data_IF_680051902544
#
_entry.id   IF_680051902544
#
_cell.length_a   1.000
_cell.length_b   1.000
_cell.length_c   1.000
_cell.angle_alpha   90.00
_cell.angle_beta   90.00
_cell.angle_gamma   90.00
#
_symmetry.space_group_name_H-M   'P 1'
#
loop_
_entity.id
_entity.type
_entity.pdbx_description
1 polymer ?
#
# COMPACT_ATOMS: atom_id res chain seq x y z
N UNK A 1 -5.01 16.78 -3.62
CA UNK A 1 -5.65 16.53 -2.75
C UNK A 1 -5.54 15.89 -1.63
N UNK A 2 -6.42 14.88 -0.47
CA UNK A 2 -6.08 14.21 0.41
C UNK A 2 -7.30 12.89 0.36
N UNK A 3 -6.39 12.02 0.42
CA UNK A 3 -7.01 10.34 1.17
C UNK A 3 -6.48 10.24 1.82
N UNK A 4 -7.54 9.03 2.67
CA UNK A 4 -6.96 8.16 3.85
C UNK A 4 -7.49 6.82 3.56
N UNK A 5 -6.85 5.52 4.04
CA UNK A 5 -6.79 4.73 4.12
C UNK A 5 -6.56 3.78 5.02
N UNK A 6 -7.87 3.03 5.69
CA UNK A 6 -7.95 1.84 6.87
C UNK A 6 -7.81 0.59 6.15
N UNK A 7 -6.42 0.02 6.50
CA UNK A 7 -6.22 -1.50 6.28
C UNK A 7 -5.76 -2.07 7.63
N UNK A 8 -6.84 -3.72 7.15
CA UNK A 8 -6.67 -4.69 8.56
C UNK A 8 -5.27 -5.21 7.36
N UNK A 9 -4.44 -5.66 8.07
CA UNK A 9 -3.50 -6.75 7.04
C UNK A 9 -4.15 -7.94 7.74
N UNK A 10 -3.16 -9.11 7.04
CA UNK A 10 -4.35 -10.59 6.62
C UNK A 10 -4.06 -11.33 8.38
N UNK A 11 -3.73 -12.60 7.98
CA UNK A 11 -3.28 -13.69 9.01
C UNK A 11 -2.96 -12.95 10.32
N UNK A 12 -2.14 -12.05 10.24
CA UNK A 12 -1.34 -11.44 11.16
C UNK A 12 -2.29 -10.31 12.31
N UNK A 13 -3.35 -9.79 11.74
CA UNK A 13 -4.76 -9.27 12.42
C UNK A 13 -4.20 -7.58 12.69
N UNK A 14 -2.84 -7.66 12.39
CA UNK A 14 -1.77 -5.93 12.31
C UNK A 14 -2.80 -4.51 11.70
N UNK A 15 -3.35 -3.21 12.52
CA UNK A 15 -4.16 -2.56 11.59
C UNK A 15 -3.29 -1.42 11.36
N UNK A 16 -3.33 -0.69 10.48
CA UNK A 16 -2.59 0.36 9.58
C UNK A 16 -3.23 1.48 8.82
N UNK A 17 -3.72 2.90 9.85
CA UNK A 17 -3.88 4.16 9.25
C UNK A 17 -2.96 4.43 8.23
N UNK A 18 -3.44 4.79 7.24
CA UNK A 18 -2.36 6.21 6.34
C UNK A 18 -3.01 7.46 5.75
N UNK A 19 -3.00 8.40 5.86
CA UNK A 19 -3.28 9.49 5.17
C UNK A 19 -2.10 10.12 3.98
N UNK A 20 -2.20 10.20 3.06
CA UNK A 20 -1.73 10.58 1.77
C UNK A 20 -1.90 12.88 1.40
N UNK A 21 -1.35 13.43 1.07
CA UNK A 21 -1.75 14.70 0.55
C UNK A 21 -1.11 14.96 -0.44
N UNK A 22 -1.53 15.01 -1.71
CA UNK A 22 -1.25 15.39 -2.54
C UNK A 22 -0.49 17.02 -2.98
N UNK A 23 0.74 16.85 -3.02
CA UNK A 23 0.88 18.64 -3.50
C UNK A 23 1.33 18.42 -5.04
N UNK A 24 2.19 19.20 -5.30
CA UNK A 24 2.43 20.17 -6.66
C UNK A 24 3.03 18.67 -7.71
N UNK A 25 2.49 18.76 -8.80
CA UNK A 25 3.50 18.01 -9.87
C UNK A 25 3.17 16.59 -9.20
N UNK A 26 2.06 16.27 -8.83
CA UNK A 26 2.53 14.53 -8.26
C UNK A 26 3.03 14.59 -7.05
N UNK A 27 3.76 15.34 -6.40
CA UNK A 27 4.52 14.90 -4.86
C UNK A 27 3.32 14.73 -4.19
N UNK A 28 3.56 13.52 -3.15
CA UNK A 28 2.96 13.05 -2.21
C UNK A 28 3.33 12.96 -0.91
N UNK A 29 3.06 13.41 0.49
CA UNK A 29 3.22 13.13 1.78
C UNK A 29 2.60 12.24 2.12
N UNK A 30 3.14 11.32 3.24
CA UNK A 30 2.72 10.56 3.95
C UNK A 30 2.31 10.66 5.50
N UNK A 31 1.48 10.29 6.51
CA UNK A 31 1.38 9.58 7.94
C UNK A 31 0.83 8.44 8.00
N UNK A 32 1.48 7.59 8.21
CA UNK A 32 1.29 6.58 8.74
C UNK A 32 1.06 5.97 10.10
N UNK A 33 0.28 5.31 10.78
CA UNK A 33 0.17 5.11 12.00
C UNK A 33 0.04 3.23 11.99
N UNK A 34 0.68 2.36 12.47
CA UNK A 34 0.34 1.35 12.13
C UNK A 34 1.14 0.38 13.66
N UNK A 35 0.65 -0.74 14.41
CA UNK A 35 1.03 -1.79 14.94
C UNK A 35 1.46 -2.98 14.70
N UNK A 36 2.34 -2.78 13.25
CA UNK A 36 3.21 -3.86 12.32
C UNK A 36 4.75 -3.17 12.62
N UNK A 37 5.37 -3.65 13.67
CA UNK A 37 7.42 -3.33 12.78
C UNK A 37 7.66 -2.67 12.01
N UNK A 38 7.35 -3.80 11.05
CA UNK A 38 8.12 -3.63 9.58
C UNK A 38 7.19 -2.79 8.82
N UNK A 39 5.85 -2.51 9.29
CA UNK A 39 5.37 -1.40 8.45
C UNK A 39 5.62 -0.14 8.85
N UNK A 40 6.17 0.07 10.07
CA UNK A 40 6.64 0.85 10.67
C UNK A 40 8.24 1.57 9.90
N UNK A 41 9.17 0.54 9.87
CA UNK A 41 10.14 0.69 9.47
C UNK A 41 9.91 1.38 8.37
N UNK A 42 8.75 0.89 7.00
CA UNK A 42 8.89 1.11 5.99
C UNK A 42 8.09 2.49 5.81
N UNK A 43 7.46 3.20 6.49
CA UNK A 43 6.76 4.61 7.06
C UNK A 43 7.89 5.77 7.36
N UNK A 44 8.98 5.23 8.69
CA UNK A 44 10.34 6.15 8.50
C UNK A 44 10.96 6.24 7.21
N UNK A 45 11.30 5.38 6.59
CA UNK A 45 11.86 4.72 5.12
C UNK A 45 11.04 5.52 3.85
N UNK A 46 9.74 5.49 3.77
CA UNK A 46 8.88 6.84 3.08
C UNK A 46 9.23 8.07 3.87
N UNK A 47 9.25 8.20 4.80
CA UNK A 47 9.19 9.50 5.37
C UNK A 47 10.31 10.33 5.22
N UNK A 48 11.29 9.24 5.55
CA UNK A 48 12.52 10.01 5.00
C UNK A 48 13.08 10.34 3.50
N UNK A 49 12.20 10.00 2.65
CA UNK A 49 11.96 10.45 1.42
C UNK A 49 11.23 11.33 0.90
N UNK A 50 10.25 11.84 1.83
CA UNK A 50 9.13 13.18 1.28
C UNK A 50 9.84 14.45 0.82
N UNK A 51 8.74 14.92 0.17
CA UNK A 51 7.73 14.24 -0.81
C UNK A 51 8.36 13.29 -1.76
N UNK A 52 7.65 12.65 -2.06
CA UNK A 52 7.73 11.23 -2.83
C UNK A 52 7.09 11.97 -4.54
N UNK A 53 7.71 11.66 -5.26
CA UNK A 53 7.12 11.69 -6.87
C UNK A 53 6.25 10.53 -7.15
N UNK A 54 5.16 10.97 -7.58
CA UNK A 54 3.86 9.38 -8.27
C UNK A 54 4.32 9.44 -9.43
N UNK A 55 4.45 10.81 -10.31
CA UNK A 55 4.41 10.26 -11.85
C UNK A 55 4.85 8.79 -12.00
N UNK A 56 6.22 8.48 -11.51
CA UNK A 56 6.87 6.59 -12.08
C UNK A 56 5.76 6.16 -11.94
N UNK A 57 4.72 5.96 -10.72
CA UNK A 57 4.05 4.94 -10.55
C UNK A 57 2.66 4.48 -10.87
N UNK A 58 2.96 5.15 -12.19
CA UNK A 58 1.83 4.91 -13.34
C UNK A 58 2.41 3.76 -14.26
N UNK A 59 3.40 3.67 -14.57
CA UNK A 59 3.82 2.98 -16.00
C UNK A 59 3.92 1.47 -14.89
N UNK A 60 3.47 0.51 -15.87
CA UNK A 60 3.80 -1.27 -15.14
C UNK A 60 5.43 -1.48 -15.30
N UNK A 61 6.00 -0.38 -16.13
CA UNK A 61 7.67 -0.59 -16.37
C UNK A 61 8.34 -0.55 -15.27
N UNK A 62 7.88 0.78 -14.61
CA UNK A 62 8.94 1.50 -13.61
C UNK A 62 8.45 0.68 -11.88
N UNK A 63 9.68 0.76 -11.69
CA UNK A 63 10.13 -0.17 -9.95
C UNK A 63 8.91 1.35 -9.33
N UNK A 64 7.71 0.97 -8.66
CA UNK A 64 7.15 1.43 -7.58
C UNK A 64 8.21 2.08 -6.63
N UNK A 65 8.06 3.21 -5.72
CA UNK A 65 9.52 3.69 -4.82
C UNK A 65 8.32 2.50 -3.54
N UNK A 66 6.80 3.15 -3.35
CA UNK A 66 6.37 2.11 -1.89
C UNK A 66 6.71 0.80 -2.27
N UNK A 67 6.48 0.26 -3.41
CA UNK A 67 6.54 -1.35 -3.01
C UNK A 67 8.44 -1.63 -3.29
N UNK A 68 9.15 -1.03 -3.98
CA UNK A 68 10.47 -1.02 -3.46
C UNK A 68 11.14 -0.65 -2.20
N UNK A 69 10.12 -0.07 -1.47
CA UNK A 69 10.67 0.44 -0.48
C UNK A 69 9.86 -0.31 1.15
N UNK A 70 8.82 -1.08 0.89
CA UNK A 70 8.28 -2.30 1.10
C UNK A 70 9.18 -3.72 1.23
N UNK A 71 10.29 -4.03 0.20
CA UNK A 71 10.83 -5.07 0.13
C UNK A 71 12.23 -4.86 0.76
N UNK A 72 12.55 -3.63 0.68
CA UNK A 72 13.94 -3.52 1.53
C UNK A 72 13.76 -4.01 3.19
N UNK A 73 12.48 -3.68 3.70
CA UNK A 73 12.06 -3.58 4.81
C UNK A 73 11.00 -5.36 5.43
N UNK A 74 10.66 -5.41 4.45
CA UNK A 74 10.27 -7.21 4.57
C UNK A 74 9.40 -7.43 5.63
N UNK A 75 8.23 -7.54 5.15
CA UNK A 75 7.12 -8.22 6.48
C UNK A 75 6.87 -9.98 5.82
N UNK A 76 5.76 -9.70 4.92
CA UNK A 76 5.42 -11.23 4.55
C UNK A 76 4.98 -10.52 2.85
N UNK A 77 5.08 -11.49 1.59
CA UNK A 77 5.35 -10.90 0.44
C UNK A 77 3.57 -10.64 0.22
N UNK A 78 3.17 -11.13 1.33
CA UNK A 78 1.44 -11.14 0.48
C UNK A 78 0.70 -10.13 1.62
N UNK A 79 1.49 -9.46 2.20
CA UNK A 79 0.91 -7.94 3.14
C UNK A 79 0.12 -7.45 1.75
N UNK A 80 -1.36 -6.84 2.25
CA UNK A 80 -1.77 -5.84 1.41
C UNK A 80 -1.58 -4.12 1.88
N UNK A 81 -0.98 -4.43 3.06
CA UNK A 81 -0.39 -2.56 3.22
C UNK A 81 0.39 -2.13 2.30
N UNK A 82 1.80 -2.10 1.74
CA UNK A 82 2.34 -1.88 0.54
C UNK A 82 1.70 -1.82 -0.45
N UNK A 83 0.27 -2.17 -0.87
CA UNK A 83 -0.04 -1.87 -2.25
C UNK A 83 -1.44 -1.22 -2.13
N UNK A 84 -1.82 -1.53 -0.59
CA UNK A 84 -2.61 -0.16 -0.61
C UNK A 84 -2.09 1.59 -0.09
N UNK A 85 -0.99 1.46 0.04
CA UNK A 85 -0.29 2.53 0.20
C UNK A 85 -0.01 2.95 -0.83
N UNK A 86 0.24 2.41 -2.04
CA UNK A 86 -0.02 2.65 -3.37
C UNK A 86 -0.87 3.11 -4.29
N UNK A 87 -1.76 2.58 -3.32
CA UNK A 87 -3.08 2.80 -4.21
C UNK A 87 -3.74 4.78 -3.56
N UNK A 88 -3.15 4.56 -2.00
CA UNK A 88 -3.72 5.74 -1.41
C UNK A 88 -2.94 7.26 -1.97
N UNK A 89 -1.53 6.63 -2.34
CA UNK A 89 -1.07 7.83 -2.81
C UNK A 89 -1.62 8.37 -4.43
N UNK A 90 -1.21 7.39 -5.69
CA UNK A 90 -1.78 7.41 -6.42
C UNK A 90 -3.37 7.92 -6.43
N UNK A 91 -4.17 7.72 -5.61
CA UNK A 91 -5.39 8.06 -5.16
C UNK A 91 -5.00 10.31 -4.73
N UNK A 92 -3.87 10.20 -3.68
CA UNK A 92 -3.77 11.82 -3.61
C UNK A 92 -2.96 12.45 -4.50
N UNK A 93 -2.51 11.84 -5.54
CA UNK A 93 -1.51 12.53 -6.88
C UNK A 93 -2.69 12.46 -7.69
N UNK A 94 -4.16 12.41 -7.83
CA UNK A 94 -5.06 12.22 -8.77
C UNK A 94 -5.05 11.34 -10.08
N UNK A 95 -3.68 9.78 -10.04
CA UNK A 95 -3.58 8.68 -10.57
C UNK A 95 -4.14 8.01 -10.71
N UNK A 96 -5.36 7.86 -9.72
CA UNK A 96 -6.27 6.76 -9.66
C UNK A 96 -7.54 7.61 -9.08
N UNK A 97 -8.78 6.56 -9.81
CA UNK A 97 -9.98 7.10 -8.70
C UNK A 97 -10.11 6.79 -7.21
N UNK A 98 -10.75 7.39 -6.89
CA UNK A 98 -11.40 6.61 -5.12
C UNK A 98 -11.87 5.43 -5.48
N UNK A 99 -11.22 3.83 -4.94
CA UNK A 99 -12.43 3.53 -4.92
C UNK A 99 -11.44 1.73 -3.73
N UNK A 100 -12.21 1.57 -3.12
CA UNK A 100 -12.07 0.34 -2.46
C UNK A 100 -11.57 -1.06 -2.46
N UNK A 101 -10.36 -1.55 -2.45
CA UNK A 101 -9.78 -2.58 -2.42
C UNK A 101 -9.95 -3.26 -1.26
N UNK A 102 -10.94 -4.69 -1.70
CA UNK A 102 -11.18 -5.85 -1.39
C UNK A 102 -10.68 -6.94 -1.42
N UNK A 103 -10.18 -8.02 -0.55
CA UNK A 103 -9.85 -9.24 -1.13
C UNK A 103 -10.38 -10.04 -0.37
N UNK A 104 -10.73 -11.49 -0.68
CA UNK A 104 -11.44 -12.60 0.32
C UNK A 104 -10.85 -13.61 -0.46
N UNK A 105 -10.48 -14.74 0.83
CA UNK A 105 -9.94 -15.98 0.12
C UNK A 105 -10.38 -16.87 1.45
N UNK A 106 -10.70 -17.85 0.75
CA UNK A 106 -11.31 -19.43 0.77
C UNK A 106 -10.93 -20.38 0.95
N UNK A 107 -10.76 -21.32 0.98
CA UNK A 107 -10.18 -22.78 0.78
C UNK A 107 -11.34 -23.34 -0.46
N UNK A 108 -11.32 -23.85 -1.39
CA UNK A 108 -11.93 -25.12 -1.99
C UNK A 108 -11.14 -26.28 -1.88
N UNK A 109 -12.27 -27.17 -1.35
CA UNK A 109 -11.95 -28.61 -1.84
C UNK A 109 -12.14 -29.05 -3.24
N UNK A 110 -11.02 -29.62 -3.96
CA UNK A 110 -11.07 -30.18 -5.29
C UNK A 110 -12.45 -31.21 -5.62
N UNK A 111 -13.30 -30.39 -5.70
CA UNK A 111 -14.30 -31.51 -6.38
C UNK A 111 -13.68 -33.15 -6.86
N UNK A 112 -14.31 -33.90 -5.58
CA UNK A 112 -13.50 -34.78 -5.62
C UNK A 112 -14.99 -35.96 -6.82
N UNK A 113 -13.79 -35.69 -8.02
CA UNK A 113 -14.28 -36.70 -9.01
C UNK A 113 -14.89 -37.98 -8.62
N UNK A 114 -16.45 -37.63 -8.96
CA UNK A 114 -17.14 -39.32 -8.94
C UNK A 114 -17.11 -40.44 -9.78
N UNK A 115 -16.33 -41.63 -9.12
CA UNK A 115 -16.10 -42.52 -9.80
C UNK A 115 -17.29 -43.03 -10.39
#
# INVERSE_FOLDING_TARGET
MQARVDIVAGVCGHVTTAHAVGGIRHDVTFSIETDCENIRRLAEALQAGQPLDAQPESSPRSENTVLRAAREVFCCPDCVVPPSLLKVMRVAAELAPPADIAVAIAVEEPAMATA
#
